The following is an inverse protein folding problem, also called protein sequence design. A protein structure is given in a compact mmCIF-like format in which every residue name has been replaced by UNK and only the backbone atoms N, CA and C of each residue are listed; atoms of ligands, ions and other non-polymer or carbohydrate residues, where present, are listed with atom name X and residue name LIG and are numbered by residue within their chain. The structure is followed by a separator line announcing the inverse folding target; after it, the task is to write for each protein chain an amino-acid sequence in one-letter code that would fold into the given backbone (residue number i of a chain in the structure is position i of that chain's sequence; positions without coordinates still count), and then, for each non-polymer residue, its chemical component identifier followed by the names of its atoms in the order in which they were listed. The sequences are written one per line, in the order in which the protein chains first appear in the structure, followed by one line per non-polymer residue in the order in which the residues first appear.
data_IF_545266166397
#
_entry.id   IF_545266166397
#
_cell.length_a   1.000
_cell.length_b   1.000
_cell.length_c   1.000
_cell.angle_alpha   90.00
_cell.angle_beta   90.00
_cell.angle_gamma   90.00
#
_symmetry.space_group_name_H-M   'P 1'
#
loop_
_entity.id
_entity.type
_entity.pdbx_description
1 polymer ?
#
# COMPACT_ATOMS: atom_id res chain seq x y z
N UNK A 1 31.63 -40.16 3.67
CA UNK A 1 30.96 -38.77 3.93
C UNK A 1 30.11 -38.56 4.95
N UNK A 2 31.03 -37.06 5.62
CA UNK A 2 30.63 -36.91 6.74
C UNK A 2 29.17 -36.65 7.25
N UNK A 3 28.69 -37.00 8.20
CA UNK A 3 27.49 -36.84 8.83
C UNK A 3 27.30 -35.07 9.13
N UNK A 4 28.21 -34.42 9.16
CA UNK A 4 28.45 -32.56 9.05
C UNK A 4 28.29 -32.23 7.57
N UNK A 5 28.11 -32.68 6.79
CA UNK A 5 27.79 -32.26 5.35
C UNK A 5 25.92 -32.55 5.04
N UNK A 6 25.59 -33.21 5.48
CA UNK A 6 24.10 -33.92 5.84
C UNK A 6 23.13 -32.51 6.59
N UNK A 7 23.78 -32.19 7.93
CA UNK A 7 23.24 -31.06 8.96
C UNK A 7 23.15 -29.77 7.93
N UNK A 8 24.25 -29.24 7.49
CA UNK A 8 24.27 -27.77 6.68
C UNK A 8 22.86 -28.17 5.71
N UNK A 9 22.92 -28.73 4.89
CA UNK A 9 21.86 -28.91 3.53
C UNK A 9 20.63 -28.92 4.05
N UNK A 10 19.97 -29.73 5.52
CA UNK A 10 18.84 -29.59 6.48
C UNK A 10 18.33 -27.84 7.19
N UNK A 11 19.24 -27.34 6.91
CA UNK A 11 19.33 -25.71 7.92
C UNK A 11 18.84 -25.10 6.46
N UNK A 12 19.65 -24.87 5.41
CA UNK A 12 19.21 -24.10 4.38
C UNK A 12 17.95 -24.47 3.67
N UNK A 13 17.30 -25.58 4.06
CA UNK A 13 16.00 -25.74 3.50
C UNK A 13 15.04 -25.35 3.93
N UNK A 14 15.20 -24.97 5.24
CA UNK A 14 13.62 -24.46 6.53
C UNK A 14 13.81 -22.73 6.59
N UNK A 15 14.68 -21.98 6.06
CA UNK A 15 14.79 -20.48 6.13
C UNK A 15 13.61 -19.87 4.66
N UNK A 16 13.27 -20.77 3.66
CA UNK A 16 12.14 -20.02 2.70
C UNK A 16 10.67 -20.34 2.28
N UNK A 17 9.98 -20.51 3.69
CA UNK A 17 8.77 -19.99 3.47
C UNK A 17 8.92 -17.98 3.76
N UNK A 18 8.96 -17.60 3.51
CA UNK A 18 8.75 -16.55 3.44
C UNK A 18 7.01 -16.15 2.91
N UNK A 19 6.95 -16.34 4.57
CA UNK A 19 5.03 -16.27 4.75
C UNK A 19 4.73 -14.88 3.53
N UNK A 20 4.04 -14.66 2.26
CA UNK A 20 3.25 -13.85 2.05
C UNK A 20 2.23 -13.24 2.88
N UNK A 21 2.43 -12.32 3.45
CA UNK A 21 1.31 -11.47 4.70
C UNK A 21 1.24 -10.27 4.37
N UNK A 22 0.29 -9.60 3.48
CA UNK A 22 0.12 -7.54 4.15
C UNK A 22 -0.55 -8.48 4.88
N UNK A 23 0.35 -7.48 6.45
CA UNK A 23 -0.11 -7.55 7.86
C UNK A 23 -1.36 -6.44 7.98
N UNK A 24 -1.49 -5.08 7.05
CA UNK A 24 -2.32 -4.16 7.32
C UNK A 24 -3.03 -3.68 5.80
N UNK A 25 -3.94 -3.63 5.49
CA UNK A 25 -4.56 -3.11 4.45
C UNK A 25 -5.78 -2.10 5.11
N UNK A 26 -5.77 -0.81 4.01
CA UNK A 26 -6.55 0.36 4.43
C UNK A 26 -7.42 0.77 3.17
N UNK A 27 -8.87 0.56 3.14
CA UNK A 27 -9.92 1.24 2.33
C UNK A 27 -10.04 2.59 2.50
N UNK A 28 -9.33 3.34 1.33
CA UNK A 28 -10.07 4.75 1.43
C UNK A 28 -10.95 5.73 0.24
N UNK A 29 -12.09 5.63 0.67
CA UNK A 29 -12.95 6.73 -0.59
C UNK A 29 -12.37 8.08 -0.71
N UNK A 30 -12.64 8.44 -2.04
CA UNK A 30 -12.09 9.55 -2.28
C UNK A 30 -12.73 9.87 -3.31
N UNK A 31 -13.63 11.65 -3.58
CA UNK A 31 -14.67 12.13 -4.10
C UNK A 31 -13.08 13.79 -4.94
N UNK A 32 -13.17 13.63 -6.31
CA UNK A 32 -12.63 14.48 -6.66
C UNK A 32 -13.43 16.15 -6.70
N UNK A 33 -11.98 16.89 -6.28
CA UNK A 33 -12.21 18.42 -6.29
C UNK A 33 -12.90 18.84 -7.46
N UNK A 34 -13.73 20.29 -7.64
CA UNK A 34 -14.07 21.15 -9.42
C UNK A 34 -12.62 21.18 -9.61
N UNK A 35 -12.63 20.90 -10.87
CA UNK A 35 -11.88 20.93 -11.97
C UNK A 35 -10.49 19.98 -11.82
N UNK A 36 -10.48 18.71 -11.09
CA UNK A 36 -9.87 17.87 -11.23
C UNK A 36 -10.34 16.62 -11.96
N UNK A 37 -9.64 15.94 -12.60
CA UNK A 37 -10.05 14.68 -13.49
C UNK A 37 -9.51 13.81 -12.97
N UNK A 38 -9.79 12.33 -13.26
CA UNK A 38 -9.55 10.70 -13.20
C UNK A 38 -8.20 10.80 -13.37
N UNK A 39 -7.40 11.13 -14.61
CA UNK A 39 -6.23 11.53 -15.15
C UNK A 39 -5.22 12.13 -14.71
N UNK A 40 -5.93 13.30 -13.72
CA UNK A 40 -5.11 14.33 -12.83
C UNK A 40 -4.55 12.98 -11.55
N UNK A 41 -5.81 12.85 -10.79
CA UNK A 41 -5.20 12.05 -9.71
C UNK A 41 -4.38 10.49 -10.00
N UNK A 42 -4.98 9.73 -11.26
CA UNK A 42 -3.58 8.82 -12.03
C UNK A 42 -2.34 9.55 -12.34
N UNK A 43 -1.90 10.49 -12.72
CA UNK A 43 -0.84 11.43 -12.68
C UNK A 43 -0.31 11.65 -11.38
N UNK A 44 -1.06 12.31 -10.37
CA UNK A 44 -0.40 12.30 -9.03
C UNK A 44 -0.29 10.61 -8.21
N UNK A 45 -0.71 9.76 -8.78
CA UNK A 45 0.07 8.76 -7.89
C UNK A 45 1.36 8.32 -8.76
N UNK A 46 1.94 8.78 -9.81
CA UNK A 46 3.10 8.47 -10.08
C UNK A 46 4.00 9.38 -9.05
N UNK A 47 3.46 10.40 -8.35
CA UNK A 47 4.61 11.47 -7.88
C UNK A 47 4.20 10.61 -6.41
N UNK A 48 3.10 9.30 -5.91
CA UNK A 48 3.02 8.21 -4.70
C UNK A 48 4.50 7.75 -4.95
N UNK A 49 4.44 6.68 -6.23
CA UNK A 49 5.31 6.18 -5.88
C UNK A 49 6.78 6.49 -6.34
N UNK A 50 7.37 7.90 -6.77
CA UNK A 50 8.51 8.00 -6.73
C UNK A 50 8.50 8.53 -5.19
N UNK A 51 7.61 9.04 -4.32
CA UNK A 51 7.84 9.37 -2.72
C UNK A 51 8.24 7.95 -1.72
N UNK A 52 7.25 7.06 -2.35
CA UNK A 52 7.75 5.65 -1.76
C UNK A 52 8.99 4.88 -1.95
N UNK A 53 9.41 5.15 -3.33
CA UNK A 53 10.61 4.42 -3.40
C UNK A 53 11.50 5.00 -3.51
N UNK A 54 11.85 6.36 -2.50
CA UNK A 54 12.61 7.57 -2.54
C UNK A 54 13.53 7.07 -1.21
N UNK A 55 15.07 7.38 -1.41
CA UNK A 55 16.62 6.68 -0.57
C UNK A 55 16.17 7.64 0.83
N UNK A 56 15.55 8.05 1.22
CA UNK A 56 15.07 9.15 2.37
C UNK A 56 13.99 8.44 3.66
N UNK A 57 13.75 7.22 3.04
CA UNK A 57 12.72 6.68 3.85
C UNK A 57 13.37 5.18 4.56
N UNK A 58 13.10 4.51 6.55
CA UNK A 58 13.54 3.64 6.31
C UNK A 58 13.34 2.01 5.55
N UNK A 59 12.29 2.32 5.00
CA UNK A 59 11.60 1.18 4.52
C UNK A 59 10.69 1.76 2.98
N UNK A 60 10.94 1.03 2.32
CA UNK A 60 9.53 1.11 1.29
C UNK A 60 8.21 1.17 2.19
N UNK A 61 7.17 1.80 1.88
CA UNK A 61 6.85 2.41 2.52
C UNK A 61 4.93 1.33 2.47
N UNK A 62 4.80 1.75 1.24
CA UNK A 62 3.25 1.23 0.66
C UNK A 62 3.09 0.45 -0.42
N UNK A 63 2.24 -0.69 -0.72
CA UNK A 63 1.91 -0.63 -2.25
C UNK A 63 0.44 -0.34 -2.26
N UNK A 64 -0.04 0.51 -3.11
CA UNK A 64 -1.33 0.89 -3.57
C UNK A 64 -2.08 0.80 -4.78
N UNK A 65 -3.32 0.20 -4.75
CA UNK A 65 -4.24 0.11 -5.99
C UNK A 65 -4.97 1.60 -6.02
N UNK A 66 -5.00 2.07 -7.18
CA UNK A 66 -6.06 2.89 -7.28
C UNK A 66 -7.45 1.95 -8.17
N UNK A 67 -8.57 1.87 -7.21
CA UNK A 67 -9.60 1.07 -7.92
C UNK A 67 -10.90 2.12 -8.23
N UNK A 68 -11.08 1.86 -9.73
CA UNK A 68 -12.46 3.00 -9.81
C UNK A 68 -13.43 1.88 -9.65
N UNK A 69 -14.63 2.20 -9.32
CA UNK A 69 -15.58 1.58 -9.50
C UNK A 69 -16.12 1.17 -10.82
N UNK A 70 -16.40 0.23 -11.18
CA UNK A 70 -16.73 -0.17 -13.19
C UNK A 70 -18.53 -0.82 -13.17
N UNK A 71 -18.64 -1.87 -11.82
CA UNK A 71 -20.22 -2.02 -11.82
C UNK A 71 -20.74 -2.15 -10.49
N UNK A 72 -21.53 -1.56 -10.01
CA UNK A 72 -21.80 -1.74 -8.35
C UNK A 72 -22.86 -2.60 -8.52
N UNK A 73 -22.69 -3.59 -7.37
CA UNK A 73 -24.32 -4.41 -7.80
C UNK A 73 -25.50 -4.34 -6.75
N UNK A 74 -25.37 -2.96 -5.87
CA UNK A 74 -26.75 -2.72 -5.35
C UNK A 74 -27.29 -1.26 -4.86
N UNK A 75 -26.28 -0.05 -5.07
CA UNK A 75 -26.01 1.35 -4.79
C UNK A 75 -25.05 1.25 -5.51
N UNK A 76 -25.10 3.06 -6.18
CA UNK A 76 -23.99 3.67 -6.87
C UNK A 76 -22.93 4.01 -5.67
N UNK A 77 -21.73 4.43 -6.28
CA UNK A 77 -20.38 4.55 -5.42
C UNK A 77 -21.02 5.99 -4.57
N UNK A 78 -20.49 6.13 -3.47
CA UNK A 78 -20.64 7.68 -3.05
C UNK A 78 -19.18 7.75 -3.30
N UNK A 79 -18.01 7.35 -3.41
CA UNK A 79 -16.78 7.85 -4.06
C UNK A 79 -16.39 7.90 -5.45
N UNK A 80 -15.97 8.89 -5.90
CA UNK A 80 -15.50 8.89 -7.96
C UNK A 80 -14.24 7.41 -7.78
N UNK A 81 -13.58 6.99 -6.49
CA UNK A 81 -12.84 5.93 -6.57
C UNK A 81 -12.18 5.88 -5.30
N UNK A 82 -11.60 4.81 -5.45
CA UNK A 82 -10.94 4.34 -3.97
C UNK A 82 -9.79 4.27 -4.35
N UNK A 83 -9.07 4.05 -2.53
CA UNK A 83 -7.31 3.47 -2.68
C UNK A 83 -7.36 2.70 -1.93
N UNK A 84 -6.95 1.26 -1.97
CA UNK A 84 -6.40 0.08 -1.00
C UNK A 84 -4.74 0.36 -0.95
N UNK A 85 -4.52 0.68 0.28
CA UNK A 85 -3.24 0.89 0.75
C UNK A 85 -3.17 -0.21 1.58
N UNK A 86 -1.51 -1.03 1.75
CA UNK A 86 -1.48 -1.79 2.11
C UNK A 86 0.52 -1.93 2.43
N UNK A 87 0.35 -2.98 3.52
CA UNK A 87 1.84 -2.94 4.48
C UNK A 87 1.94 -4.24 4.60
N UNK A 88 3.37 -5.08 4.59
CA UNK A 88 3.70 -6.11 4.10
C UNK A 88 3.98 -6.70 5.48
N UNK A 89 4.62 -5.49 6.90
CA UNK A 89 4.35 -5.80 8.32
C UNK A 89 3.29 -4.67 9.58
N UNK A 90 3.22 -4.66 10.07
CA UNK A 90 3.14 -3.55 10.97
C UNK A 90 4.06 -3.06 11.65
N UNK A 91 5.27 -3.65 11.38
CA UNK A 91 6.82 -2.97 11.41
C UNK A 91 6.89 -1.95 10.19
N UNK A 92 6.81 -2.19 8.57
CA UNK A 92 6.56 -1.30 8.28
C UNK A 92 5.51 -0.26 8.03
N UNK A 93 4.25 -1.00 8.89
CA UNK A 93 2.99 0.59 9.13
C UNK A 93 3.89 1.56 9.66
N UNK A 94 4.56 1.04 11.06
CA UNK A 94 4.58 1.74 12.18
C UNK A 94 5.74 2.96 11.35
N UNK A 95 6.51 2.25 10.73
CA UNK A 95 7.52 2.91 10.48
C UNK A 95 6.80 4.16 9.16
N UNK A 96 6.38 3.56 8.37
CA UNK A 96 5.46 4.89 7.75
C UNK A 96 4.83 5.84 8.32
N UNK A 97 3.90 5.47 9.13
CA UNK A 97 3.11 6.39 9.81
C UNK A 97 4.01 7.27 10.86
N UNK A 98 5.14 7.10 11.46
CA UNK A 98 5.94 7.67 12.37
C UNK A 98 7.00 8.89 11.08
N UNK A 99 6.92 8.00 10.22
CA UNK A 99 7.88 9.10 8.97
C UNK A 99 7.25 9.79 8.20
N UNK A 100 5.73 9.36 7.55
CA UNK A 100 4.73 10.54 6.98
C UNK A 100 4.54 11.06 7.57
N UNK A 101 3.66 10.98 9.05
CA UNK A 101 3.03 11.53 9.74
C UNK A 101 3.62 12.61 10.76
N UNK A 102 4.65 12.32 11.71
CA UNK A 102 4.94 12.55 13.17
C UNK A 102 6.45 12.98 12.30
N UNK A 103 6.70 12.61 11.37
CA UNK A 103 8.08 13.46 10.61
C UNK A 103 7.87 13.92 9.53
N UNK A 104 6.81 14.55 9.06
CA UNK A 104 6.00 15.43 8.17
C UNK A 104 6.55 14.93 6.66
N UNK A 105 7.08 14.33 6.66
CA UNK A 105 7.67 13.66 5.26
C UNK A 105 6.78 13.36 4.41
N UNK A 106 5.22 13.48 4.76
CA UNK A 106 4.06 13.57 3.97
C UNK A 106 3.33 14.50 3.64
N UNK A 107 3.81 15.56 4.47
CA UNK A 107 3.24 16.71 4.44
C UNK A 107 2.90 17.51 3.04
N UNK A 108 3.87 17.68 2.07
CA UNK A 108 3.26 18.46 1.46
C UNK A 108 2.45 17.58 -0.13
N UNK A 109 2.93 16.27 0.42
CA UNK A 109 2.29 15.79 -0.96
C UNK A 109 1.06 15.51 -0.17
N UNK A 110 0.60 15.78 1.09
CA UNK A 110 -1.02 15.85 1.44
C UNK A 110 -1.92 16.92 1.29
N UNK A 111 -0.63 18.01 1.11
CA UNK A 111 -1.29 19.15 0.89
C UNK A 111 -1.48 19.48 -0.46
N UNK A 112 -0.73 18.55 -1.29
CA UNK A 112 -1.58 18.81 -2.83
C UNK A 112 -2.71 17.38 -2.77
N UNK A 113 -2.25 16.83 -2.49
CA UNK A 113 -3.74 15.79 -2.51
C UNK A 113 -4.55 16.37 -2.27
N UNK A 114 -4.57 17.18 -1.02
CA UNK A 114 -6.09 17.70 -0.26
C UNK A 114 -6.38 19.04 -1.29
N UNK A 115 -5.47 19.57 -2.35
CA UNK A 115 -5.95 20.30 -3.47
C UNK A 115 -6.95 19.93 -4.25
N UNK A 116 -7.00 18.39 -4.45
CA UNK A 116 -6.97 17.74 -5.93
C UNK A 116 -8.70 17.05 -5.76
N UNK A 117 -8.33 16.40 -4.21
CA UNK A 117 -9.75 15.65 -3.78
C UNK A 117 -9.76 15.69 -2.24
N UNK A 118 -11.31 15.18 -1.93
CA UNK A 118 -11.28 14.79 -0.26
C UNK A 118 -11.18 13.31 -0.48
N UNK A 119 -10.31 12.53 0.84
CA UNK A 119 -9.87 11.34 0.68
C UNK A 119 -11.12 11.03 2.00
N UNK A 120 -11.31 9.80 2.78
CA UNK A 120 -11.65 9.79 4.43
C UNK A 120 -11.12 8.24 4.01
N UNK A 121 -10.29 7.62 5.50
CA UNK A 121 -10.40 6.21 5.66
C UNK A 121 -11.72 5.85 5.78
N UNK A 122 -11.96 4.63 5.28
CA UNK A 122 -13.21 3.82 5.30
C UNK A 122 -12.74 2.58 6.36
N UNK A 123 -12.20 2.13 6.71
CA UNK A 123 -11.78 0.93 7.34
C UNK A 123 -10.31 0.73 6.77
N UNK A 124 -9.74 -0.02 8.24
CA UNK A 124 -7.93 -0.95 8.38
C UNK A 124 -8.63 -2.32 8.59
N UNK A 125 -8.00 -3.10 8.16
CA UNK A 125 -8.22 -4.68 8.08
C UNK A 125 -6.71 -4.97 8.80
N UNK A 126 -6.29 -6.45 9.29
CA UNK A 126 -5.70 -7.13 9.64
C UNK A 126 -5.53 -8.27 8.11
N UNK A 127 -4.93 -8.30 7.32
CA UNK A 127 -4.90 -9.36 6.54
C UNK A 127 -3.81 -10.59 6.36
N UNK A 128 -4.36 -11.27 5.97
CA UNK A 128 -3.64 -12.79 5.72
C UNK A 128 -3.86 -13.06 3.95
N UNK A 129 -2.60 -13.08 3.15
CA UNK A 129 -2.86 -13.51 1.59
C UNK A 129 -3.12 -14.51 1.70
N UNK A 130 -4.14 -15.12 1.53
CA UNK A 130 -4.69 -16.49 1.01
C UNK A 130 -4.50 -17.11 -0.35
N UNK A 131 -3.94 -16.12 -1.24
CA UNK A 131 -3.64 -16.83 -2.62
C UNK A 131 -2.38 -15.18 -3.44
N UNK A 132 -1.52 -15.34 -4.06
CA UNK A 132 -0.52 -14.57 -4.72
C UNK A 132 -1.48 -14.30 -5.74
N UNK A 133 -1.59 -12.86 -6.26
CA UNK A 133 -1.76 -12.81 -8.04
C UNK A 133 -1.21 -13.27 -8.75
N UNK A 134 -1.78 -14.00 -9.55
CA UNK A 134 -0.79 -15.06 -10.88
C UNK A 134 -0.66 -13.37 -11.85
N UNK A 135 0.43 -12.78 -11.87
CA UNK A 135 1.37 -11.78 -12.28
C UNK A 135 1.29 -12.43 -14.17
N UNK A 136 1.44 -11.67 -15.26
CA UNK A 136 1.94 -12.46 -16.13
C UNK A 136 3.36 -11.93 -16.44
#
# INVERSE_FOLDING_TARGET
MSKKIFLCTLILTLSFSLDTHSALSEVQGCNLKKGTSMDDAIAFSKEVNEIQDGDGYNEKRFGQLFMMPVIEQTEASEFDFYYLNFWGSYQIYGNDMSEWADQGKGDDFMKKLAEMMNCRSLNLFNTVVTREYPGD
#
